data_IF_788454057378
#
_entry.id   IF_788454057378
#
_cell.length_a   1.000
_cell.length_b   1.000
_cell.length_c   1.000
_cell.angle_alpha   90.00
_cell.angle_beta   90.00
_cell.angle_gamma   90.00
#
_symmetry.space_group_name_H-M   'P 1'
#
loop_
_entity.id
_entity.type
_entity.pdbx_description
1 polymer ?
#
# COMPACT_ATOMS: atom_id res chain seq x y z
N UNK A 1 51.25 6.26 34.49
CA UNK A 1 50.77 5.29 35.13
C UNK A 1 49.26 5.81 34.89
N UNK A 2 48.29 6.06 34.44
CA UNK A 2 47.12 6.22 34.49
C UNK A 2 46.02 7.46 34.78
N UNK A 3 45.36 8.10 34.09
CA UNK A 3 44.78 9.21 33.71
C UNK A 3 43.44 8.76 34.35
N UNK A 4 42.71 9.89 35.40
CA UNK A 4 40.89 9.47 35.26
C UNK A 4 40.22 10.98 35.35
N UNK A 5 39.98 11.56 34.51
CA UNK A 5 38.87 12.95 34.21
C UNK A 5 37.64 12.12 34.27
N UNK A 6 36.72 11.87 35.22
CA UNK A 6 35.45 11.77 35.34
C UNK A 6 34.30 13.07 34.18
N UNK A 7 34.49 12.53 32.92
CA UNK A 7 33.31 13.56 31.94
C UNK A 7 32.08 13.36 32.52
N UNK A 8 31.75 14.37 32.54
CA UNK A 8 30.23 14.33 33.70
C UNK A 8 29.06 14.37 32.29
N UNK A 9 28.12 12.96 32.19
CA UNK A 9 27.27 12.71 31.09
C UNK A 9 26.22 14.40 30.83
N UNK A 10 26.40 14.62 29.45
CA UNK A 10 25.07 15.57 29.47
C UNK A 10 24.22 14.14 28.53
N UNK A 11 22.98 14.25 29.53
CA UNK A 11 21.78 13.44 28.89
C UNK A 11 20.99 13.87 27.51
N UNK A 12 21.73 13.73 26.83
CA UNK A 12 21.59 13.57 25.49
C UNK A 12 20.06 12.58 25.37
N UNK A 13 18.95 13.24 25.99
CA UNK A 13 17.31 12.66 25.68
C UNK A 13 17.33 12.08 24.09
N UNK A 14 17.87 10.89 23.97
CA UNK A 14 17.41 10.14 23.05
C UNK A 14 16.05 9.95 23.40
N UNK A 15 14.95 10.84 22.73
CA UNK A 15 13.30 10.61 22.29
C UNK A 15 13.55 9.60 21.27
N UNK A 16 13.75 7.52 22.17
CA UNK A 16 13.44 7.26 20.57
C UNK A 16 12.30 7.36 20.74
N UNK A 17 11.98 7.97 19.41
CA UNK A 17 10.22 7.42 18.77
C UNK A 17 10.07 6.44 18.24
N UNK A 18 9.59 5.82 19.29
CA UNK A 18 9.19 4.49 19.36
C UNK A 18 8.09 4.56 18.14
N UNK A 19 8.25 4.34 16.89
CA UNK A 19 7.44 4.74 15.31
C UNK A 19 6.56 3.44 15.43
N UNK A 20 5.46 3.99 16.47
CA UNK A 20 3.96 3.29 16.26
C UNK A 20 3.86 3.51 15.08
N UNK A 21 2.87 2.31 14.60
CA UNK A 21 2.71 2.17 12.93
C UNK A 21 2.50 3.02 12.10
N UNK A 22 3.67 2.56 11.35
CA UNK A 22 4.01 3.84 10.40
C UNK A 22 2.82 3.13 9.06
N UNK A 23 1.54 4.53 9.83
CA UNK A 23 0.62 4.41 8.57
C UNK A 23 -0.68 3.54 8.19
N UNK A 24 -1.63 3.95 8.75
CA UNK A 24 -2.71 3.56 7.69
C UNK A 24 -2.84 4.23 6.32
N UNK A 25 -2.76 3.52 5.38
CA UNK A 25 -3.27 4.15 4.28
C UNK A 25 -4.62 3.84 3.81
N UNK A 26 -5.18 4.55 2.50
CA UNK A 26 -6.30 4.06 2.16
C UNK A 26 -6.66 4.55 0.67
N UNK A 27 -7.50 3.38 0.02
CA UNK A 27 -7.58 3.65 -1.12
C UNK A 27 -8.33 4.93 -1.86
N UNK A 28 -7.85 5.51 -2.74
CA UNK A 28 -8.67 6.28 -3.07
C UNK A 28 -9.26 5.89 -4.74
N UNK A 29 -10.75 5.73 -4.32
CA UNK A 29 -11.39 5.10 -5.76
C UNK A 29 -11.99 6.48 -6.65
N UNK A 30 -11.73 6.38 -7.63
CA UNK A 30 -12.14 7.92 -8.80
C UNK A 30 -13.30 7.33 -9.96
N UNK A 31 -14.31 6.06 -9.17
CA UNK A 31 -15.74 5.91 -10.36
C UNK A 31 -16.71 6.38 -9.88
N UNK A 32 -16.63 8.00 -9.66
CA UNK A 32 -18.14 8.76 -9.63
C UNK A 32 -17.95 10.15 -10.17
N UNK A 33 -19.07 10.31 -10.73
CA UNK A 33 -19.43 11.60 -11.17
C UNK A 33 -19.53 12.74 -9.87
N UNK A 34 -19.51 12.61 -8.51
CA UNK A 34 -20.26 13.87 -7.75
C UNK A 34 -18.92 13.59 -6.63
N UNK A 35 -17.49 13.02 -7.10
CA UNK A 35 -16.17 12.78 -5.59
C UNK A 35 -16.16 14.44 -6.10
N UNK A 36 -15.23 15.12 -4.88
CA UNK A 36 -14.72 16.31 -3.99
C UNK A 36 -13.23 16.05 -5.42
N UNK A 37 -12.65 17.65 -5.45
CA UNK A 37 -11.49 17.75 -6.50
C UNK A 37 -10.40 17.09 -5.75
N UNK A 38 -9.14 16.45 -6.16
CA UNK A 38 -7.85 15.73 -6.17
C UNK A 38 -7.49 16.33 -4.59
N UNK A 39 -7.62 18.00 -4.61
CA UNK A 39 -6.86 19.09 -3.43
C UNK A 39 -7.68 18.51 -2.25
N UNK A 40 -9.09 18.32 -2.39
CA UNK A 40 -9.84 18.34 -1.29
C UNK A 40 -9.98 17.19 -0.58
N UNK A 41 -9.83 16.01 -1.68
CA UNK A 41 -9.36 14.80 -0.72
C UNK A 41 -8.13 14.56 -0.18
N UNK A 42 -6.83 15.12 -0.94
CA UNK A 42 -5.39 15.38 0.12
C UNK A 42 -6.05 15.64 1.51
N UNK A 43 -6.76 17.23 1.54
CA UNK A 43 -6.94 17.87 3.03
C UNK A 43 -7.80 16.61 3.37
N UNK A 44 -8.67 16.11 3.07
CA UNK A 44 -9.28 15.16 4.13
C UNK A 44 -8.45 13.97 4.07
N UNK A 45 -7.37 13.47 3.78
CA UNK A 45 -6.20 12.90 4.18
C UNK A 45 -5.26 12.90 5.49
N UNK A 46 -4.97 14.33 5.24
CA UNK A 46 -4.53 15.17 6.41
C UNK A 46 -4.82 15.22 7.25
N UNK A 47 -6.61 15.78 7.08
CA UNK A 47 -7.11 16.29 8.50
C UNK A 47 -7.46 14.92 9.36
N UNK A 48 -7.79 13.53 8.77
CA UNK A 48 -7.84 12.24 9.34
C UNK A 48 -6.74 11.25 9.38
N UNK A 49 -5.78 12.36 9.33
CA UNK A 49 -4.21 11.51 9.64
C UNK A 49 -4.05 9.98 8.93
N UNK A 50 -4.53 10.24 7.59
CA UNK A 50 -4.41 9.21 6.78
C UNK A 50 -2.91 9.52 6.31
N UNK A 51 -1.82 8.69 6.15
CA UNK A 51 -0.38 8.79 6.00
C UNK A 51 -0.20 8.23 4.35
N UNK A 52 -0.81 7.46 3.71
CA UNK A 52 -0.62 6.49 2.57
C UNK A 52 -1.67 6.45 1.84
N UNK A 53 -2.13 6.64 0.75
CA UNK A 53 -2.77 6.67 -0.82
C UNK A 53 -2.34 5.54 -1.52
N UNK A 54 -3.58 4.41 -1.90
CA UNK A 54 -3.24 4.07 -3.34
C UNK A 54 -4.77 4.52 -4.41
N UNK A 55 -4.35 4.73 -5.95
CA UNK A 55 -4.50 4.99 -6.84
C UNK A 55 -4.68 4.31 -7.67
N UNK A 56 -5.91 3.60 -8.41
CA UNK A 56 -5.46 2.40 -9.01
C UNK A 56 -5.16 2.55 -10.29
N UNK A 57 -5.18 3.83 -10.69
CA UNK A 57 -4.09 4.11 -12.21
C UNK A 57 -3.64 5.60 -12.51
N UNK A 58 -2.78 5.74 -13.75
CA UNK A 58 -2.36 6.93 -13.10
C UNK A 58 -3.62 8.43 -13.41
N UNK A 59 -3.22 8.83 -12.77
CA UNK A 59 -4.09 10.33 -13.06
C UNK A 59 -3.28 11.70 -12.70
N UNK A 60 -2.80 12.50 -12.98
CA UNK A 60 -2.01 13.29 -12.96
C UNK A 60 -2.38 14.37 -12.77
N UNK A 61 -4.11 15.01 -12.86
CA UNK A 61 -4.34 16.20 -11.74
C UNK A 61 -4.42 15.45 -10.15
N UNK A 62 -4.36 14.13 -10.09
CA UNK A 62 -4.19 13.51 -8.68
C UNK A 62 -2.22 13.34 -8.50
N UNK A 63 -1.97 13.46 -9.22
CA UNK A 63 -0.25 13.53 -8.93
C UNK A 63 0.01 14.91 -8.46
N UNK A 64 -0.69 15.85 -9.26
CA UNK A 64 -0.22 17.10 -8.89
C UNK A 64 -0.83 17.50 -7.66
N UNK A 65 -1.85 17.48 -7.19
CA UNK A 65 -2.56 17.71 -5.69
C UNK A 65 -1.79 17.19 -4.58
N UNK A 66 -0.98 15.92 -5.18
CA UNK A 66 0.02 15.21 -4.28
C UNK A 66 0.81 16.22 -3.58
N UNK A 67 1.47 16.18 -4.95
CA UNK A 67 3.12 16.85 -4.75
C UNK A 67 3.31 17.83 -3.23
N UNK A 68 4.07 17.87 -2.67
CA UNK A 68 4.60 18.35 -0.77
C UNK A 68 3.33 17.49 0.02
N UNK A 69 2.37 16.58 -0.23
CA UNK A 69 1.41 16.32 0.64
C UNK A 69 2.05 15.73 1.70
N UNK A 70 2.80 15.02 1.27
CA UNK A 70 3.63 13.95 2.66
C UNK A 70 3.15 12.70 2.66
N UNK A 71 2.14 12.26 1.74
CA UNK A 71 1.34 10.98 1.66
C UNK A 71 2.18 10.03 1.16
N UNK A 72 2.20 8.82 1.84
CA UNK A 72 3.10 7.98 0.89
C UNK A 72 1.89 7.88 -0.52
N UNK A 73 2.84 7.26 -1.76
CA UNK A 73 1.88 6.93 -2.73
C UNK A 73 1.95 5.41 -3.36
N UNK A 74 1.22 4.83 -3.14
CA UNK A 74 0.82 3.21 -4.17
C UNK A 74 0.07 3.81 -5.57
N UNK A 75 0.67 3.49 -6.36
CA UNK A 75 0.53 3.99 -7.94
C UNK A 75 0.00 2.70 -8.73
N UNK A 76 -0.98 2.25 -8.85
CA UNK A 76 -1.41 1.37 -9.78
C UNK A 76 -1.14 1.70 -11.41
N UNK A 77 -1.14 0.67 -12.14
CA UNK A 77 -1.15 1.16 -13.79
C UNK A 77 -2.68 0.29 -13.95
N UNK A 78 -3.15 0.37 -15.57
CA UNK A 78 -4.37 -0.21 -15.77
C UNK A 78 -4.24 -1.14 -16.11
N UNK A 79 -4.75 -2.47 -16.23
CA UNK A 79 -4.89 -3.53 -16.43
C UNK A 79 -4.92 -3.73 -17.94
N UNK A 80 -5.55 -2.24 -18.72
CA UNK A 80 -5.00 -2.26 -20.05
C UNK A 80 -3.46 -1.99 -20.40
N UNK A 81 -2.94 -2.00 -19.26
CA UNK A 81 -1.64 -1.44 -19.43
C UNK A 81 -0.53 -2.18 -19.52
N UNK A 82 -0.95 -3.83 -19.18
CA UNK A 82 -0.12 -4.63 -18.38
C UNK A 82 0.55 -5.39 -19.78
N UNK A 83 -0.55 -5.52 -21.33
CA UNK A 83 -0.01 -6.43 -22.42
C UNK A 83 0.78 -5.19 -23.10
N UNK A 84 1.11 -4.03 -23.44
CA UNK A 84 1.86 -3.34 -24.06
C UNK A 84 3.27 -2.79 -22.91
N UNK A 85 3.23 -3.18 -21.50
CA UNK A 85 4.18 -2.61 -20.66
C UNK A 85 5.32 -4.02 -20.36
N UNK A 86 4.02 -5.37 -20.88
CA UNK A 86 4.73 -6.77 -20.22
C UNK A 86 5.46 -6.56 -21.98
N UNK A 87 5.23 -6.60 -22.94
CA UNK A 87 6.01 -7.11 -24.52
C UNK A 87 6.71 -5.99 -25.25
N UNK A 88 6.54 -4.36 -24.49
CA UNK A 88 7.47 -3.45 -25.37
C UNK A 88 8.31 -2.33 -24.07
N UNK A 89 9.71 -2.66 -23.76
CA UNK A 89 10.41 -1.78 -22.77
C UNK A 89 10.11 -0.43 -23.22
N UNK A 90 10.00 -0.09 -24.29
CA UNK A 90 9.81 1.68 -24.55
C UNK A 90 8.65 2.53 -24.38
N UNK A 91 7.55 1.10 -24.39
CA UNK A 91 6.07 1.77 -23.65
C UNK A 91 6.21 1.78 -22.16
N UNK A 92 7.11 1.13 -21.41
CA UNK A 92 7.07 1.04 -19.75
C UNK A 92 7.95 2.28 -19.42
N UNK A 93 9.13 2.66 -20.18
CA UNK A 93 9.89 3.82 -20.42
C UNK A 93 8.88 4.88 -20.26
N UNK A 94 8.06 4.98 -21.40
CA UNK A 94 7.48 6.14 -21.72
C UNK A 94 6.27 6.33 -20.31
N UNK A 95 5.88 5.34 -20.16
CA UNK A 95 5.25 5.26 -18.88
C UNK A 95 5.45 5.90 -17.30
N UNK A 96 6.71 5.61 -17.53
CA UNK A 96 7.43 5.80 -16.05
C UNK A 96 8.06 7.73 -16.12
N UNK A 97 8.20 7.99 -17.48
CA UNK A 97 8.22 9.48 -18.15
C UNK A 97 7.23 10.29 -17.68
N UNK A 98 6.32 9.54 -18.42
CA UNK A 98 4.66 10.47 -18.26
C UNK A 98 4.22 10.46 -16.40
N UNK A 99 4.72 9.53 -15.70
CA UNK A 99 3.46 9.49 -14.76
C UNK A 99 4.14 9.10 -13.38
N UNK A 100 5.56 8.94 -13.49
CA UNK A 100 6.34 8.74 -12.09
C UNK A 100 7.47 9.87 -12.22
N UNK A 101 8.54 10.02 -13.21
CA UNK A 101 9.32 11.02 -13.66
C UNK A 101 9.06 12.19 -13.19
N UNK A 102 8.08 12.87 -13.45
CA UNK A 102 7.89 14.60 -13.14
C UNK A 102 6.96 14.81 -11.71
N UNK A 103 7.14 13.71 -11.33
CA UNK A 103 6.26 14.01 -9.93
C UNK A 103 7.47 13.23 -8.94
N UNK A 104 8.57 12.74 -9.20
CA UNK A 104 9.44 12.06 -8.17
C UNK A 104 10.23 13.53 -7.68
N UNK A 105 10.57 13.11 -6.13
CA UNK A 105 11.03 13.68 -5.47
C UNK A 105 10.28 15.21 -4.65
N UNK A 106 8.33 15.45 -5.38
CA UNK A 106 7.50 15.93 -4.80
C UNK A 106 6.68 15.06 -4.43
N UNK A 107 6.28 13.52 -5.09
CA UNK A 107 5.43 12.90 -4.62
C UNK A 107 6.41 11.75 -3.92
N UNK A 108 5.56 11.56 -2.92
CA UNK A 108 6.50 9.90 -2.00
C UNK A 108 5.74 8.63 -2.96
N UNK A 109 6.59 8.21 -4.11
CA UNK A 109 5.56 7.11 -4.23
C UNK A 109 6.64 5.86 -3.06
N UNK A 110 5.25 5.30 -2.63
CA UNK A 110 5.91 3.86 -1.68
C UNK A 110 5.75 2.51 -2.81
N UNK A 111 4.78 2.78 -4.06
CA UNK A 111 4.88 1.44 -4.38
C UNK A 111 4.81 1.32 -5.64
N UNK A 112 4.35 0.68 -7.23
CA UNK A 112 3.82 1.06 -8.19
C UNK A 112 3.59 -0.51 -8.59
N UNK A 113 2.08 -0.61 -8.64
CA UNK A 113 1.36 -1.39 -9.13
C UNK A 113 1.03 -1.78 -10.41
N UNK A 114 1.75 -3.26 -10.78
CA UNK A 114 1.58 -3.46 -12.49
C UNK A 114 0.00 -4.91 -12.06
N UNK A 115 -0.72 -4.11 -12.57
CA UNK A 115 -2.20 -4.46 -12.48
C UNK A 115 -2.66 -4.34 -11.22
N UNK A 116 -4.15 -4.95 -10.88
CA UNK A 116 -4.95 -4.97 -10.22
C UNK A 116 -5.93 -6.20 -10.69
N UNK A 117 -5.65 -6.95 -9.33
CA UNK A 117 -6.47 -7.92 -9.43
C UNK A 117 -6.51 -9.59 -10.74
N UNK A 118 -5.28 -9.10 -11.66
CA UNK A 118 -5.65 -10.05 -12.51
C UNK A 118 -4.65 -11.27 -12.46
N UNK A 119 -4.57 -11.73 -11.07
CA UNK A 119 -4.05 -12.99 -10.84
C UNK A 119 -4.82 -13.51 -9.49
N UNK A 120 -5.88 -14.78 -9.70
CA UNK A 120 -5.58 -15.60 -11.22
C UNK A 120 -6.41 -15.05 -12.10
N UNK A 121 -6.15 -15.16 -13.33
CA UNK A 121 -6.42 -15.03 -14.47
C UNK A 121 -5.89 -15.10 -15.85
N UNK A 122 -6.33 -14.79 -17.31
CA UNK A 122 -5.89 -14.64 -18.29
C UNK A 122 -4.63 -14.00 -18.65
N UNK A 123 -4.61 -12.71 -17.99
CA UNK A 123 -3.88 -11.69 -17.71
C UNK A 123 -2.55 -11.84 -16.88
N UNK A 124 -2.54 -13.12 -16.05
CA UNK A 124 -1.25 -13.84 -14.87
C UNK A 124 -0.28 -13.53 -15.14
N UNK A 125 -0.14 -13.83 -16.65
CA UNK A 125 1.28 -14.02 -17.58
C UNK A 125 1.93 -13.21 -17.61
N UNK A 126 1.09 -11.62 -17.71
CA UNK A 126 1.70 -10.48 -17.85
C UNK A 126 2.32 -9.67 -17.11
N UNK A 127 2.03 -9.95 -16.05
CA UNK A 127 2.69 -9.71 -14.71
C UNK A 127 4.03 -9.66 -14.54
N UNK A 128 4.43 -10.36 -14.48
CA UNK A 128 5.93 -10.66 -14.26
C UNK A 128 6.43 -10.17 -15.44
N UNK A 129 6.59 -10.05 -16.98
CA UNK A 129 7.28 -9.62 -17.66
C UNK A 129 7.08 -7.39 -17.28
N UNK A 130 5.77 -7.33 -17.17
CA UNK A 130 5.97 -6.14 -16.60
C UNK A 130 6.39 -5.46 -15.75
N UNK A 131 6.17 -6.31 -14.74
CA UNK A 131 7.11 -5.96 -13.35
C UNK A 131 8.38 -5.30 -13.98
N UNK A 132 8.89 -6.10 -14.60
CA UNK A 132 10.62 -6.41 -15.05
C UNK A 132 11.07 -5.26 -15.90
N UNK A 133 10.18 -5.18 -16.75
CA UNK A 133 9.84 -3.65 -17.55
C UNK A 133 9.95 -2.40 -16.62
N UNK A 134 8.68 -2.47 -15.65
CA UNK A 134 8.71 -0.94 -15.20
C UNK A 134 10.20 -0.42 -14.05
N UNK A 135 10.51 -1.95 -13.86
CA UNK A 135 11.73 -1.87 -13.01
C UNK A 135 13.24 -1.41 -13.39
N UNK A 136 13.38 -1.77 -14.65
CA UNK A 136 13.75 -0.99 -15.70
C UNK A 136 14.14 0.07 -16.12
N UNK A 137 12.88 0.75 -16.29
CA UNK A 137 12.47 2.09 -16.14
C UNK A 137 12.69 2.86 -15.73
N UNK A 138 11.84 2.58 -14.43
CA UNK A 138 12.64 3.19 -12.62
C UNK A 138 13.58 3.34 -12.70
N UNK A 139 14.80 1.91 -12.94
CA UNK A 139 16.16 2.35 -12.69
C UNK A 139 16.98 3.18 -13.54
N UNK A 140 16.27 3.41 -15.37
CA UNK A 140 17.01 4.06 -16.09
C UNK A 140 16.75 5.37 -15.71
N UNK A 141 15.88 5.80 -15.05
CA UNK A 141 15.28 7.36 -14.78
C UNK A 141 15.79 7.60 -13.86
N UNK A 142 16.77 6.94 -12.83
CA UNK A 142 17.29 6.83 -11.62
C UNK A 142 16.55 6.89 -10.23
N UNK A 143 15.18 6.50 -10.54
CA UNK A 143 14.36 6.20 -9.56
C UNK A 143 14.47 4.78 -8.79
N UNK A 144 14.56 5.04 -7.59
CA UNK A 144 14.33 4.04 -6.53
C UNK A 144 13.03 3.04 -6.02
N UNK A 145 11.89 3.25 -6.67
CA UNK A 145 10.52 3.11 -6.62
C UNK A 145 10.72 1.72 -6.60
N UNK A 146 9.93 0.63 -5.87
CA UNK A 146 9.83 -1.08 -6.02
C UNK A 146 8.53 -0.89 -6.61
N UNK A 147 8.57 -1.84 -7.80
CA UNK A 147 7.35 -2.35 -8.45
C UNK A 147 6.81 -3.81 -7.78
N UNK A 148 5.27 -3.62 -7.69
CA UNK A 148 4.76 -5.06 -6.81
C UNK A 148 3.38 -5.06 -7.75
N UNK A 149 2.26 -5.93 -7.69
CA UNK A 149 1.17 -6.29 -8.05
C UNK A 149 0.51 -6.55 -7.55
N UNK A 150 -1.32 -6.18 -7.19
CA UNK A 150 -1.97 -6.54 -6.65
C UNK A 150 -2.76 -7.87 -6.71
N UNK A 151 -2.62 -8.92 -6.25
CA UNK A 151 -3.32 -9.95 -6.54
C UNK A 151 -4.94 -9.86 -5.89
N UNK A 152 -5.63 -10.83 -6.37
CA UNK A 152 -7.12 -10.77 -6.29
C UNK A 152 -7.38 -12.22 -5.17
N UNK A 153 -8.17 -11.21 -3.98
CA UNK A 153 -8.48 -11.99 -2.57
C UNK A 153 -8.55 -13.57 -3.30
N UNK A 154 -9.45 -13.69 -4.23
CA UNK A 154 -9.70 -15.52 -4.57
C UNK A 154 -8.28 -16.13 -5.05
N UNK A 155 -7.40 -15.89 -4.72
CA UNK A 155 -5.71 -16.54 -4.60
C UNK A 155 -6.00 -17.36 -3.75
N UNK A 156 -6.32 -16.79 -2.32
CA UNK A 156 -6.14 -17.40 -1.47
C UNK A 156 -7.72 -18.82 -1.26
N UNK A 157 -7.86 -19.09 -2.53
CA UNK A 157 -8.66 -20.24 -2.78
C UNK A 157 -10.54 -20.20 -1.42
N UNK A 158 -11.30 -21.25 -2.21
CA UNK A 158 -12.05 -21.38 -1.14
C UNK A 158 -12.57 -21.32 0.20
N UNK A 159 -11.50 -21.14 0.79
CA UNK A 159 -11.07 -21.01 2.20
C UNK A 159 -12.03 -19.94 2.88
N UNK A 160 -13.29 -18.98 2.37
CA UNK A 160 -13.05 -17.85 2.95
C UNK A 160 -14.60 -18.11 3.94
N UNK A 161 -13.89 -18.41 4.99
CA UNK A 161 -15.25 -18.80 6.03
C UNK A 161 -14.70 -17.55 7.17
N UNK A 162 -15.54 -17.30 8.04
CA UNK A 162 -15.37 -16.40 9.36
C UNK A 162 -14.01 -16.59 9.78
N UNK A 163 -14.01 -18.13 10.10
CA UNK A 163 -13.09 -18.59 11.37
C UNK A 163 -11.86 -18.10 10.30
N UNK A 164 -11.60 -18.75 8.80
CA UNK A 164 -10.31 -18.66 8.49
C UNK A 164 -9.74 -16.99 8.30
N UNK A 165 -11.00 -16.46 7.86
CA UNK A 165 -10.19 -14.85 8.10
C UNK A 165 -10.12 -14.55 9.42
N UNK A 166 -10.59 -14.49 10.43
CA UNK A 166 -9.89 -14.38 11.86
C UNK A 166 -9.08 -14.96 12.02
N UNK A 167 -8.76 -16.28 11.91
CA UNK A 167 -7.44 -16.79 11.68
C UNK A 167 -5.71 -16.32 11.00
N UNK A 168 -6.34 -16.12 9.89
CA UNK A 168 -5.47 -14.91 9.01
C UNK A 168 -5.25 -13.69 9.02
N UNK A 169 -6.53 -13.01 10.04
CA UNK A 169 -6.10 -11.37 10.10
C UNK A 169 -5.00 -11.47 11.63
N UNK A 170 -5.89 -12.25 12.37
CA UNK A 170 -4.89 -12.96 13.88
C UNK A 170 -3.67 -13.29 13.78
N UNK A 171 -3.33 -13.98 12.94
CA UNK A 171 -1.80 -14.69 12.42
C UNK A 171 -1.24 -13.06 12.07
N UNK A 172 -1.65 -12.75 10.77
CA UNK A 172 -0.76 -11.68 10.17
C UNK A 172 -0.92 -10.66 11.04
N UNK A 173 -1.34 -10.25 12.16
CA UNK A 173 -1.19 -8.75 13.20
C UNK A 173 -0.13 -9.53 13.99
N UNK A 174 0.18 -10.95 14.44
CA UNK A 174 0.96 -11.63 14.87
C UNK A 174 2.22 -11.55 14.77
N UNK A 175 2.40 -11.76 12.95
CA UNK A 175 3.05 -12.02 12.59
C UNK A 175 3.99 -10.60 11.53
N UNK A 176 3.43 -10.24 11.31
CA UNK A 176 3.95 -8.39 10.30
C UNK A 176 5.19 -8.04 11.14
N UNK A 177 5.33 -7.72 12.49
CA UNK A 177 6.27 -6.77 13.38
C UNK A 177 7.39 -8.14 12.80
N UNK A 178 7.70 -9.26 13.14
CA UNK A 178 9.05 -9.87 12.91
C UNK A 178 9.31 -9.79 11.25
N UNK A 179 8.77 -9.33 10.53
CA UNK A 179 9.17 -9.13 9.40
C UNK A 179 9.73 -10.62 8.08
N UNK A 180 9.98 -10.67 6.87
CA UNK A 180 9.78 -12.19 6.03
C UNK A 180 11.00 -12.90 6.29
N UNK A 181 11.08 -13.87 5.80
CA UNK A 181 12.10 -14.89 6.22
C UNK A 181 13.46 -14.12 5.74
N UNK A 182 12.99 -13.35 4.26
CA UNK A 182 14.53 -12.53 3.69
C UNK A 182 14.98 -10.84 4.03
N UNK A 183 13.98 -10.59 5.15
CA UNK A 183 14.35 -9.58 5.73
C UNK A 183 13.54 -9.38 6.95
N UNK A 184 14.23 -10.58 7.87
CA UNK A 184 13.95 -10.29 9.48
C UNK A 184 14.34 -9.26 10.14
N UNK A 185 12.82 -9.38 11.26
CA UNK A 185 13.14 -8.28 12.65
C UNK A 185 12.83 -6.86 11.81
N UNK A 186 12.50 -7.02 10.59
CA UNK A 186 11.64 -5.69 9.91
C UNK A 186 10.44 -5.44 9.75
N UNK A 187 9.15 -4.76 10.49
CA UNK A 187 8.05 -5.03 10.27
C UNK A 187 7.80 -4.57 8.43
N UNK A 188 6.62 -5.38 8.18
CA UNK A 188 6.06 -5.85 6.77
C UNK A 188 4.97 -4.44 7.11
N UNK A 189 4.71 -3.56 6.08
CA UNK A 189 3.83 -2.14 5.70
C UNK A 189 2.82 -3.36 5.59
N UNK A 190 1.39 -3.02 6.25
CA UNK A 190 0.20 -4.37 6.04
C UNK A 190 -1.33 -3.43 6.36
N UNK A 191 -1.53 -3.59 5.26
CA UNK A 191 -3.16 -3.18 5.20
C UNK A 191 -4.06 -3.88 5.03
N UNK A 192 -5.10 -3.79 6.18
CA UNK A 192 -6.20 -4.74 6.52
C UNK A 192 -7.43 -4.24 5.49
N UNK A 193 -8.27 -5.57 5.24
CA UNK A 193 -8.84 -5.44 3.43
C UNK A 193 -10.32 -4.58 4.03
N UNK A 194 -10.99 -4.99 5.14
CA UNK A 194 -11.99 -3.57 5.34
C UNK A 194 -12.66 -3.41 6.55
N UNK A 195 -12.83 -2.28 6.82
CA UNK A 195 -13.37 -2.14 8.09
C UNK A 195 -14.61 -2.39 8.23
N UNK A 196 -15.60 -2.15 7.48
CA UNK A 196 -16.95 -2.91 7.69
C UNK A 196 -17.74 -3.90 6.52
N UNK A 197 -18.95 -4.52 6.74
CA UNK A 197 -18.99 -5.24 6.01
C UNK A 197 -20.05 -4.44 4.98
N UNK A 198 -19.73 -4.61 3.64
CA UNK A 198 -20.21 -3.39 2.97
C UNK A 198 -21.62 -4.12 2.50
N UNK A 199 -22.94 -3.54 2.37
CA UNK A 199 -24.25 -4.51 2.16
C UNK A 199 -24.59 -4.04 0.57
N UNK A 200 -23.63 -3.48 0.12
CA UNK A 200 -24.27 -3.16 -1.86
C UNK A 200 -23.39 -3.97 -2.36
N UNK A 201 -22.12 -4.39 -1.65
CA UNK A 201 -21.49 -5.31 -2.89
C UNK A 201 -21.85 -6.49 -2.86
N UNK A 202 -21.78 -7.26 -4.54
CA UNK A 202 -22.81 -8.23 -4.95
C UNK A 202 -22.56 -9.37 -4.19
N UNK A 203 -23.82 -10.57 -3.75
CA UNK A 203 -22.73 -11.53 -2.47
C UNK A 203 -21.97 -12.44 -2.72
N UNK A 204 -20.85 -12.27 -2.03
CA UNK A 204 -19.74 -13.06 -2.17
C UNK A 204 -18.62 -13.52 -1.00
N UNK A 205 -17.74 -13.57 -1.55
CA UNK A 205 -16.54 -14.05 -0.60
C UNK A 205 -16.00 -12.44 0.27
N UNK A 206 -15.97 -11.52 -0.20
CA UNK A 206 -16.02 -10.24 0.86
C UNK A 206 -17.00 -10.03 1.79
N UNK A 207 -18.16 -10.01 1.39
CA UNK A 207 -19.32 -9.62 2.78
C UNK A 207 -19.08 -10.33 4.38
N UNK A 208 -17.91 -10.85 4.35
CA UNK A 208 -17.72 -11.35 5.76
C UNK A 208 -15.60 -10.83 6.21
N UNK A 209 -15.47 -9.72 5.33
CA UNK A 209 -14.21 -9.24 5.44
C UNK A 209 -14.23 -8.39 6.71
N UNK A 210 -15.07 -7.35 6.69
CA UNK A 210 -15.00 -6.44 7.40
C UNK A 210 -14.95 -6.70 9.49
N UNK A 211 -14.47 -6.13 9.78
CA UNK A 211 -14.13 -6.05 11.27
C UNK A 211 -15.56 -5.85 12.44
N UNK A 212 -15.94 -4.92 11.76
CA UNK A 212 -17.26 -4.18 12.14
C UNK A 212 -18.48 -4.38 11.43
N UNK A 213 -19.57 -4.58 12.20
CA UNK A 213 -20.70 -3.98 11.73
C UNK A 213 -21.17 -2.64 11.31
N UNK A 214 -22.56 -2.29 10.16
CA UNK A 214 -22.86 -0.90 10.20
C UNK A 214 -22.93 0.22 12.04
N UNK A 215 -23.90 -1.17 12.54
CA UNK A 215 -24.22 -0.64 13.86
C UNK A 215 -23.27 -0.46 15.39
N UNK A 216 -21.14 -0.68 14.48
CA UNK A 216 -20.27 -1.52 15.21
C UNK A 216 -19.98 -2.09 16.46
N UNK A 217 -20.69 -2.90 16.36
CA UNK A 217 -20.78 -4.37 17.09
C UNK A 217 -19.52 -4.50 16.02
N UNK A 218 -18.72 -5.72 16.99
CA UNK A 218 -17.38 -6.21 16.02
C UNK A 218 -18.03 -7.93 15.56
N UNK A 219 -17.90 -7.60 14.57
CA UNK A 219 -18.26 -9.09 13.76
C UNK A 219 -17.58 -10.29 14.28
N UNK A 220 -16.06 -10.29 15.19
CA UNK A 220 -15.44 -11.05 15.80
C UNK A 220 -14.34 -10.28 16.72
N UNK A 221 -14.24 -10.85 17.44
CA UNK A 221 -12.81 -9.91 18.34
C UNK A 221 -11.59 -10.39 17.80
N UNK A 222 -11.56 -8.69 17.71
CA UNK A 222 -9.78 -8.57 17.51
C UNK A 222 -9.25 -7.99 18.29
N UNK A 223 -7.96 -8.27 18.50
CA UNK A 223 -6.58 -8.18 20.04
C UNK A 223 -5.75 -7.20 19.33
N UNK A 224 -5.66 -6.19 18.93
CA UNK A 224 -4.61 -5.34 18.34
C UNK A 224 -3.50 -5.58 19.65
N UNK A 225 -4.10 -5.11 20.59
CA UNK A 225 -2.78 -5.14 21.76
C UNK A 225 -1.47 -5.83 21.34
N UNK A 226 -1.29 -7.07 20.25
CA UNK A 226 -0.43 -8.38 20.29
C UNK A 226 0.46 -7.14 19.46
N UNK A 227 0.44 -6.22 18.95
CA UNK A 227 1.03 -5.95 17.59
C UNK A 227 2.21 -4.63 18.47
N UNK A 228 2.55 -4.74 20.01
CA UNK A 228 3.60 -4.05 20.62
C UNK A 228 4.70 -4.64 20.74
#
# INVERSE_FOLDING_TARGET
MIALWVAACSLLSWCSSLSGVQGIGVNYGMMGSNLPSPDKVVALYKANNITDVRIFHPDTNVLEALRGSGLGVVLGTLNSDLAPLASDASYAASWVQSYVQPFAGAVSFRYINAGNEVIPGESAALVLPAMQNLEAALRAAGLSVPVTTAMATSVLGYGASVENAAAYINNLVRHVGRGTPRRPGKAVETYIFAMFNENQKPEGVEQYFGMFQPDMSQVYPVDFSASS
#
